data_IF_471069262833
#
_entry.id   IF_471069262833
#
_cell.length_a   1.000
_cell.length_b   1.000
_cell.length_c   1.000
_cell.angle_alpha   90.00
_cell.angle_beta   90.00
_cell.angle_gamma   90.00
#
_symmetry.space_group_name_H-M   'P 1'
#
loop_
_entity.id
_entity.type
_entity.pdbx_description
1 polymer ?
#
# COMPACT_ATOMS: atom_id res chain seq x y z
N UNK A 1 -23.86 19.58 1.13
CA UNK A 1 -23.95 18.56 1.92
C UNK A 1 -24.30 16.85 1.27
N UNK A 2 -24.15 16.97 0.32
CA UNK A 2 -24.40 15.25 -0.14
C UNK A 2 -23.07 14.59 -0.40
N UNK A 3 -21.86 15.42 -0.53
CA UNK A 3 -20.32 15.15 -0.47
C UNK A 3 -19.69 14.84 0.53
N UNK A 4 -20.25 15.32 1.85
CA UNK A 4 -20.11 14.36 2.96
C UNK A 4 -20.80 13.21 3.50
N UNK A 5 -22.14 13.07 3.14
CA UNK A 5 -22.70 11.78 3.02
C UNK A 5 -22.15 10.61 2.29
N UNK A 6 -21.70 10.86 1.60
CA UNK A 6 -20.92 10.49 0.24
C UNK A 6 -19.24 9.50 1.06
N UNK A 7 -19.07 10.63 1.55
CA UNK A 7 -17.56 10.33 2.42
C UNK A 7 -17.93 9.23 3.13
N UNK A 8 -18.96 9.96 4.49
CA UNK A 8 -19.12 9.10 5.51
C UNK A 8 -19.84 7.78 4.98
N UNK A 9 -20.45 7.74 3.87
CA UNK A 9 -20.61 6.09 3.39
C UNK A 9 -19.49 5.63 2.70
N UNK A 10 -18.33 5.83 2.42
CA UNK A 10 -17.05 5.50 1.85
C UNK A 10 -16.57 5.27 2.84
N UNK A 11 -16.22 5.44 3.87
CA UNK A 11 -15.73 5.90 5.38
C UNK A 11 -16.05 4.65 6.06
N UNK A 12 -17.69 4.35 5.76
CA UNK A 12 -18.24 3.34 6.52
C UNK A 12 -18.03 2.00 5.80
N UNK A 13 -18.15 2.44 4.26
CA UNK A 13 -18.01 1.17 3.22
C UNK A 13 -16.45 0.09 3.41
N UNK A 14 -15.54 0.74 3.89
CA UNK A 14 -13.87 0.98 3.93
C UNK A 14 -13.54 -0.26 5.21
N UNK A 15 -14.58 -0.30 5.94
CA UNK A 15 -14.06 -1.09 7.57
C UNK A 15 -13.59 -0.37 8.13
N UNK A 16 -12.91 1.14 7.71
CA UNK A 16 -11.99 1.95 8.61
C UNK A 16 -12.35 2.13 9.98
N UNK A 17 -11.88 1.39 10.84
CA UNK A 17 -11.96 1.31 12.26
C UNK A 17 -11.64 2.75 12.61
N UNK A 18 -12.68 3.62 13.89
CA UNK A 18 -12.00 4.96 13.86
C UNK A 18 -10.85 5.21 14.20
N UNK A 19 -10.10 4.19 15.35
CA UNK A 19 -8.68 4.00 14.93
C UNK A 19 -7.52 4.05 14.41
N UNK A 20 -7.43 3.50 13.67
CA UNK A 20 -6.54 3.68 12.31
C UNK A 20 -6.54 4.83 11.87
N UNK A 21 -7.88 5.97 11.51
CA UNK A 21 -8.04 6.99 11.04
C UNK A 21 -7.23 7.64 12.23
N UNK A 22 -7.65 7.80 13.32
CA UNK A 22 -7.43 8.50 14.32
C UNK A 22 -5.44 8.47 14.41
N UNK A 23 -5.38 6.91 14.39
CA UNK A 23 -3.49 6.94 14.60
C UNK A 23 -2.79 7.43 12.58
N UNK A 24 -3.52 7.55 12.06
CA UNK A 24 -3.25 8.08 10.25
C UNK A 24 -2.78 9.87 10.81
N UNK A 25 -3.93 10.36 11.53
CA UNK A 25 -3.58 11.74 11.70
C UNK A 25 -2.44 12.28 12.21
N UNK A 26 -2.34 11.37 13.20
CA UNK A 26 -1.24 11.56 14.02
C UNK A 26 0.28 11.77 13.47
N UNK A 27 0.64 9.91 12.63
CA UNK A 27 1.50 9.62 12.34
C UNK A 27 1.50 10.24 10.87
N UNK A 28 0.79 10.85 10.12
CA UNK A 28 1.19 11.62 9.06
C UNK A 28 1.78 12.65 9.50
N UNK A 29 1.90 13.33 10.37
CA UNK A 29 2.64 15.14 10.68
C UNK A 29 4.34 14.35 10.75
N UNK A 30 3.98 13.04 11.26
CA UNK A 30 5.45 12.62 11.72
C UNK A 30 6.41 11.94 10.81
N UNK A 31 5.78 11.06 9.76
CA UNK A 31 6.67 10.72 8.41
C UNK A 31 6.68 11.75 7.75
N UNK A 32 5.72 12.81 7.60
CA UNK A 32 6.22 14.25 6.92
C UNK A 32 7.65 14.55 7.16
N UNK A 33 7.14 14.86 8.74
CA UNK A 33 8.72 15.70 9.36
C UNK A 33 10.03 14.81 9.44
N UNK A 34 10.15 13.21 9.27
CA UNK A 34 10.90 12.09 9.14
C UNK A 34 11.21 12.43 7.69
N UNK A 35 10.03 12.62 6.67
CA UNK A 35 10.77 12.51 5.61
C UNK A 35 11.56 13.91 4.69
N UNK A 36 10.97 15.05 5.68
CA UNK A 36 11.40 16.76 5.19
C UNK A 36 12.81 16.72 5.73
N UNK A 37 12.94 16.18 7.23
CA UNK A 37 14.15 16.14 7.44
C UNK A 37 15.10 15.27 7.02
N UNK A 38 15.00 14.00 6.43
CA UNK A 38 15.64 13.21 5.25
C UNK A 38 16.30 14.11 4.18
N UNK A 39 15.47 14.43 3.39
CA UNK A 39 15.59 15.27 2.65
C UNK A 39 16.69 17.01 2.59
N UNK A 40 16.01 16.96 3.86
CA UNK A 40 16.81 18.41 4.11
C UNK A 40 17.97 17.84 4.70
N UNK A 41 18.34 16.82 5.57
CA UNK A 41 20.18 16.12 5.86
C UNK A 41 20.54 15.87 4.14
N UNK A 42 19.84 15.57 2.99
CA UNK A 42 20.43 15.21 1.81
C UNK A 42 20.76 17.12 0.75
N UNK A 43 20.83 18.00 1.28
CA UNK A 43 20.57 19.29 0.66
C UNK A 43 19.06 19.36 -0.90
N UNK A 44 18.43 18.34 -0.47
CA UNK A 44 16.99 17.94 -0.85
C UNK A 44 17.19 17.06 -1.59
N UNK A 45 18.17 16.12 -1.81
CA UNK A 45 18.72 14.98 -3.26
C UNK A 45 18.23 13.87 -2.92
N UNK A 46 17.18 13.06 -3.11
CA UNK A 46 16.77 11.78 -3.41
C UNK A 46 17.52 10.29 -3.19
N UNK A 47 19.12 10.90 -3.51
CA UNK A 47 20.03 10.58 -3.65
C UNK A 47 20.30 9.90 -2.40
N UNK A 48 20.15 10.55 -1.02
CA UNK A 48 20.33 10.15 0.37
C UNK A 48 19.52 8.62 0.65
N UNK A 49 18.58 8.15 -0.21
CA UNK A 49 18.12 7.15 -0.04
C UNK A 49 18.87 5.88 -0.41
N UNK A 50 19.86 6.36 -1.32
CA UNK A 50 20.83 5.20 -1.96
C UNK A 50 22.11 5.31 -1.63
N UNK A 51 22.40 5.95 -0.56
CA UNK A 51 24.14 6.11 -0.70
C UNK A 51 23.90 6.05 0.87
N UNK A 52 23.02 5.72 1.67
CA UNK A 52 22.86 5.31 3.07
C UNK A 52 22.77 3.70 3.03
N UNK A 53 23.49 3.07 3.33
CA UNK A 53 22.94 1.57 3.25
C UNK A 53 22.32 0.88 3.77
N UNK A 54 21.60 1.46 5.17
CA UNK A 54 20.51 0.80 5.77
C UNK A 54 19.01 1.09 5.03
N UNK A 55 18.74 2.36 4.40
CA UNK A 55 18.01 2.66 3.47
C UNK A 55 17.76 1.95 2.69
N UNK A 56 19.15 2.25 1.84
CA UNK A 56 19.13 1.05 0.29
C UNK A 56 18.47 -0.10 0.58
N UNK A 57 18.67 -0.99 1.73
CA UNK A 57 18.44 -2.34 1.75
C UNK A 57 16.79 -2.41 2.38
N UNK A 58 16.15 -1.35 3.17
CA UNK A 58 15.22 -1.35 3.38
C UNK A 58 14.24 -1.30 2.56
N UNK A 59 14.61 -0.31 0.96
CA UNK A 59 13.93 0.03 0.07
C UNK A 59 14.29 -1.21 -1.32
N UNK A 60 15.37 -2.00 -1.30
CA UNK A 60 15.16 -2.95 -1.65
C UNK A 60 13.88 -4.19 -1.16
N UNK A 61 13.86 -4.02 -0.13
CA UNK A 61 13.21 -5.33 0.60
C UNK A 61 11.75 -4.86 0.33
N UNK A 62 11.72 -3.51 0.10
CA UNK A 62 10.21 -2.84 -0.18
C UNK A 62 9.39 -3.35 -1.72
N UNK A 63 10.34 -2.88 -2.44
CA UNK A 63 10.37 -3.26 -3.45
C UNK A 63 10.36 -4.97 -4.10
N UNK A 64 11.20 -5.43 -3.55
CA UNK A 64 11.09 -7.19 -3.58
C UNK A 64 9.59 -7.52 -3.53
N UNK A 65 9.19 -7.14 -1.88
CA UNK A 65 7.43 -7.46 -1.73
C UNK A 65 6.70 -7.05 -3.09
N UNK A 66 7.16 -5.62 -3.20
CA UNK A 66 5.80 -4.97 -4.19
C UNK A 66 5.98 -6.29 -5.45
N UNK A 67 6.34 -6.29 -5.76
CA UNK A 67 7.21 -7.33 -7.23
C UNK A 67 6.93 -8.51 -7.32
N UNK A 68 7.11 -9.29 -5.76
CA UNK A 68 6.49 -10.38 -5.44
C UNK A 68 4.77 -10.60 -4.86
N UNK A 69 4.14 -9.56 -4.57
CA UNK A 69 2.71 -9.46 -4.39
C UNK A 69 2.15 -8.76 -5.63
N UNK A 70 2.60 -7.87 -6.80
CA UNK A 70 2.03 -7.71 -8.26
C UNK A 70 2.18 -9.07 -9.03
N UNK A 71 2.96 -10.03 -9.03
CA UNK A 71 3.02 -10.95 -9.98
C UNK A 71 1.70 -12.11 -9.57
N UNK A 72 1.10 -12.39 -8.61
CA UNK A 72 -0.44 -12.45 -8.76
C UNK A 72 -1.18 -11.53 -9.26
N UNK A 73 -1.45 -10.76 -9.15
CA UNK A 73 -2.26 -9.50 -10.24
C UNK A 73 -1.67 -9.56 -11.37
N UNK A 74 -1.06 -9.78 -11.74
CA UNK A 74 -0.31 -9.51 -13.19
C UNK A 74 -1.34 -10.51 -13.71
N UNK A 75 0.14 -11.59 -13.20
CA UNK A 75 0.06 -13.30 -13.90
C UNK A 75 -1.48 -13.77 -12.92
N UNK A 76 -2.49 -13.77 -13.50
CA UNK A 76 -4.22 -14.37 -12.94
C UNK A 76 -3.47 -15.95 -13.82
N UNK A 77 -3.15 -16.31 -12.95
CA UNK A 77 -3.24 -18.01 -12.98
C UNK A 77 -4.74 -18.40 -12.63
N UNK A 78 -5.24 -18.91 -13.64
CA UNK A 78 -6.03 -19.97 -13.86
C UNK A 78 -6.54 -20.67 -12.20
N UNK A 79 -7.51 -19.94 -11.46
CA UNK A 79 -7.68 -20.19 -10.30
C UNK A 79 -8.33 -21.66 -10.70
N UNK A 80 -7.87 -22.87 -9.39
CA UNK A 80 -8.72 -24.45 -9.39
C UNK A 80 -10.18 -24.50 -9.58
N UNK A 81 -10.80 -23.18 -9.11
CA UNK A 81 -12.29 -23.08 -9.34
C UNK A 81 -13.29 -23.10 -10.48
N UNK A 82 -12.07 -22.86 -11.36
CA UNK A 82 -13.00 -23.20 -13.14
C UNK A 82 -12.56 -24.50 -13.34
N UNK A 83 -12.29 -25.29 -12.47
CA UNK A 83 -12.43 -26.88 -13.06
C UNK A 83 -13.21 -27.17 -12.47
N UNK A 84 -14.31 -26.96 -11.62
CA UNK A 84 -15.31 -27.65 -10.95
C UNK A 84 -16.85 -26.97 -11.77
N UNK A 85 -16.60 -25.76 -12.26
CA UNK A 85 -17.76 -25.56 -13.39
C UNK A 85 -17.97 -26.34 -14.74
N UNK A 86 -16.24 -26.48 -14.87
CA UNK A 86 -16.59 -27.52 -16.26
C UNK A 86 -17.09 -29.20 -15.66
N UNK A 87 -17.14 -29.38 -14.58
CA UNK A 87 -17.44 -30.94 -14.01
C UNK A 87 -18.91 -30.47 -14.15
N UNK A 88 -19.64 -30.06 -13.48
CA UNK A 88 -20.97 -29.52 -13.33
C UNK A 88 -21.40 -29.61 -14.31
N UNK A 89 -21.33 -28.65 -15.83
CA UNK A 89 -21.46 -28.63 -16.81
C UNK A 89 -22.01 -30.01 -18.10
N UNK A 90 -20.79 -31.25 -17.13
CA UNK A 90 -20.75 -32.27 -17.85
C UNK A 90 -21.63 -33.10 -17.41
N UNK A 91 -22.85 -32.94 -16.72
CA UNK A 91 -22.86 -34.38 -15.83
C UNK A 91 -24.82 -34.21 -16.44
#
# INVERSE_FOLDING_TARGET
>A
MSVMGLLGYLFRKLDFETAPLGLGVVLAPIIEFSFRQALAMSGGTYVIFVERPISATFMGVALLMILLGLKPLIFKKKDWRDRLTEVEKGG
#
